data_IF_104445298899
#
_entry.id   IF_104445298899
#
_cell.length_a   1.000
_cell.length_b   1.000
_cell.length_c   1.000
_cell.angle_alpha   90.00
_cell.angle_beta   90.00
_cell.angle_gamma   90.00
#
_symmetry.space_group_name_H-M   'P 1'
#
loop_
_entity.id
_entity.type
_entity.pdbx_description
1 polymer ?
#
# COMPACT_ATOMS: atom_id res chain seq x y z
N UNK A 1 16.01 14.25 5.70
CA UNK A 1 15.71 13.45 4.47
C UNK A 1 14.36 12.64 4.84
N UNK A 2 13.26 12.68 3.95
CA UNK A 2 11.87 12.51 4.41
C UNK A 2 11.71 10.81 4.25
N UNK A 3 10.45 10.73 4.68
CA UNK A 3 9.73 8.94 4.36
C UNK A 3 10.24 8.37 2.27
N UNK A 4 9.44 9.80 1.98
CA UNK A 4 9.80 9.11 0.18
C UNK A 4 11.38 8.79 -0.07
N UNK A 5 12.55 9.77 0.49
CA UNK A 5 14.05 9.36 0.38
C UNK A 5 14.84 7.87 1.14
N UNK A 6 13.30 7.96 1.87
CA UNK A 6 14.26 6.51 2.26
C UNK A 6 13.52 5.26 1.93
N UNK A 7 12.32 5.43 1.52
CA UNK A 7 11.54 4.56 0.28
C UNK A 7 12.10 4.31 -1.28
N UNK A 8 12.98 5.44 -1.71
CA UNK A 8 13.41 5.54 -3.13
C UNK A 8 14.97 4.64 -2.39
N UNK A 9 15.08 4.19 -1.84
CA UNK A 9 16.58 3.10 -1.49
C UNK A 9 16.21 1.93 -1.31
N UNK A 10 14.68 1.55 -1.82
CA UNK A 10 14.25 -0.23 -1.52
C UNK A 10 14.26 -0.41 -3.32
N UNK A 11 15.40 -1.54 -3.20
CA UNK A 11 15.29 -2.41 -4.85
C UNK A 11 14.04 -3.69 -4.34
N UNK A 12 13.93 -4.35 -6.05
CA UNK A 12 12.97 -4.82 -6.03
C UNK A 12 13.25 -6.22 -5.96
N UNK A 13 14.80 -6.63 -6.28
CA UNK A 13 15.15 -8.03 -6.72
C UNK A 13 14.60 -9.29 -5.46
N UNK A 14 13.80 -9.01 -4.89
CA UNK A 14 13.87 -9.88 -3.73
C UNK A 14 12.87 -10.22 -2.58
N UNK A 15 11.63 -9.71 -3.18
CA UNK A 15 10.29 -9.77 -1.88
C UNK A 15 10.46 -11.45 -1.25
N UNK A 16 11.16 -12.29 -1.65
CA UNK A 16 12.02 -13.86 -0.90
C UNK A 16 10.52 -14.36 -0.67
N UNK A 17 9.68 -14.78 0.46
CA UNK A 17 9.16 -15.44 0.87
C UNK A 17 7.78 -15.37 0.64
N UNK A 18 6.56 -16.07 0.52
CA UNK A 18 5.23 -15.80 1.20
C UNK A 18 5.32 -15.00 3.05
N UNK A 19 4.75 -13.92 3.20
CA UNK A 19 4.33 -13.83 4.46
C UNK A 19 3.93 -15.21 5.43
N UNK A 20 4.19 -14.82 6.92
CA UNK A 20 3.49 -15.95 8.23
C UNK A 20 3.76 -15.57 9.38
N UNK A 21 2.99 -15.91 10.06
CA UNK A 21 2.99 -15.47 11.44
C UNK A 21 4.30 -15.10 12.48
N UNK A 22 5.49 -16.20 12.08
CA UNK A 22 6.48 -16.38 12.54
C UNK A 22 7.06 -14.98 12.34
N UNK A 23 7.36 -14.63 11.39
CA UNK A 23 8.17 -13.64 10.14
C UNK A 23 7.88 -12.22 10.61
N UNK A 24 6.26 -12.28 10.62
CA UNK A 24 5.67 -11.35 11.12
C UNK A 24 6.03 -10.69 12.49
N UNK A 25 5.99 -11.75 13.32
CA UNK A 25 6.25 -10.99 14.53
C UNK A 25 7.72 -11.15 14.74
N UNK A 26 8.53 -11.79 14.02
CA UNK A 26 9.97 -11.02 14.03
C UNK A 26 10.39 -9.92 13.68
N UNK A 27 9.68 -9.33 12.28
CA UNK A 27 9.76 -8.08 11.78
C UNK A 27 8.86 -6.98 12.14
N UNK A 28 7.63 -7.17 13.45
CA UNK A 28 7.12 -6.30 13.61
C UNK A 28 7.59 -4.92 13.64
N UNK A 29 9.08 -4.69 13.82
CA UNK A 29 9.58 -3.46 14.48
C UNK A 29 9.29 -2.84 13.22
N UNK A 30 9.25 -3.13 11.29
CA UNK A 30 8.61 -2.23 10.54
C UNK A 30 7.89 -1.26 10.69
N UNK A 31 6.83 -1.50 11.96
CA UNK A 31 6.35 -0.37 11.66
C UNK A 31 6.36 0.98 12.61
N UNK A 32 7.63 0.88 13.45
CA UNK A 32 8.08 1.92 14.26
C UNK A 32 9.34 2.38 13.56
N UNK A 33 9.89 1.71 13.02
CA UNK A 33 11.60 1.94 12.42
C UNK A 33 11.11 2.69 11.12
N UNK A 34 11.75 4.48 11.20
CA UNK A 34 11.19 5.49 9.86
C UNK A 34 12.03 4.98 9.03
N UNK A 35 13.37 4.62 9.23
CA UNK A 35 14.75 4.64 8.22
C UNK A 35 15.00 3.49 7.59
N UNK A 36 15.25 3.18 6.45
CA UNK A 36 15.70 2.29 5.33
C UNK A 36 17.07 1.51 5.96
N UNK A 37 17.87 1.97 6.62
CA UNK A 37 18.91 1.78 7.03
C UNK A 37 18.69 0.93 8.46
N UNK A 38 17.65 1.53 10.00
CA UNK A 38 17.04 0.96 10.63
C UNK A 38 16.80 -0.02 10.70
N UNK A 39 16.14 -0.74 9.65
CA UNK A 39 15.25 -1.76 9.37
C UNK A 39 16.26 -2.48 9.06
N UNK A 40 17.62 -2.45 8.31
CA UNK A 40 18.75 -3.31 7.99
C UNK A 40 19.55 -3.70 9.20
N UNK A 41 19.84 -2.50 10.25
CA UNK A 41 20.05 -3.18 11.66
C UNK A 41 19.25 -3.91 12.88
N UNK A 42 18.12 -3.95 12.54
CA UNK A 42 16.64 -4.59 13.83
C UNK A 42 16.95 -5.93 12.89
N UNK A 43 17.02 -6.23 11.52
CA UNK A 43 17.33 -7.26 10.37
C UNK A 43 18.13 -8.59 11.51
N UNK A 44 19.11 -7.60 11.96
CA UNK A 44 19.91 -9.03 12.67
C UNK A 44 19.98 -9.72 13.73
N UNK A 45 19.41 -9.12 14.75
CA UNK A 45 18.40 -9.39 16.27
C UNK A 45 17.44 -10.27 15.29
N UNK A 46 16.58 -10.54 14.53
CA UNK A 46 15.65 -11.24 13.92
C UNK A 46 15.56 -11.91 13.07
N UNK A 47 16.98 -11.84 12.73
CA UNK A 47 17.94 -13.26 12.13
C UNK A 47 18.08 -14.11 13.26
N UNK A 48 19.02 -13.66 13.84
CA UNK A 48 19.33 -13.96 15.37
C UNK A 48 18.06 -15.43 15.97
N UNK A 49 16.75 -14.77 16.30
CA UNK A 49 15.53 -14.88 16.90
C UNK A 49 15.13 -16.19 15.72
N UNK A 50 15.17 -15.96 14.26
CA UNK A 50 14.74 -16.91 13.52
C UNK A 50 15.19 -17.98 13.42
N UNK A 51 16.60 -17.99 13.28
CA UNK A 51 17.80 -18.91 13.12
C UNK A 51 17.44 -19.10 11.13
N UNK A 52 17.75 -17.84 10.77
CA UNK A 52 17.34 -17.74 9.26
C UNK A 52 18.62 -16.99 8.85
N UNK A 53 18.81 -17.07 7.80
CA UNK A 53 20.32 -15.85 6.61
C UNK A 53 19.38 -14.03 7.22
N UNK A 54 20.43 -13.45 7.13
CA UNK A 54 20.38 -12.38 7.45
C UNK A 54 19.95 -11.76 6.32
N UNK A 55 20.06 -12.06 4.98
CA UNK A 55 19.71 -11.37 3.74
C UNK A 55 18.22 -11.79 3.39
N UNK A 56 17.93 -13.25 4.02
CA UNK A 56 16.34 -13.56 3.76
C UNK A 56 15.10 -12.39 4.98
N UNK A 57 16.02 -12.00 5.66
CA UNK A 57 15.29 -11.45 6.82
C UNK A 57 14.97 -10.29 6.22
N UNK A 58 15.86 -9.24 6.00
CA UNK A 58 16.55 -8.08 5.59
C UNK A 58 14.95 -7.89 3.86
N UNK A 59 14.94 -8.51 3.29
CA UNK A 59 14.29 -9.29 2.13
C UNK A 59 12.59 -8.91 2.23
N UNK A 60 12.49 -9.69 4.16
CA UNK A 60 11.45 -10.08 3.77
C UNK A 60 10.52 -8.83 4.42
N UNK A 61 12.09 -8.48 5.33
CA UNK A 61 11.06 -6.71 6.39
C UNK A 61 11.03 -6.04 5.57
N UNK A 62 12.13 -5.57 4.52
CA UNK A 62 12.00 -4.53 3.95
C UNK A 62 10.79 -4.54 2.94
N UNK A 63 10.15 -5.68 2.43
CA UNK A 63 9.33 -5.39 1.78
C UNK A 63 7.91 -5.12 2.47
N UNK A 64 7.49 -5.74 3.95
CA UNK A 64 6.60 -5.39 4.81
C UNK A 64 6.90 -3.97 4.89
N UNK A 65 7.91 -2.98 5.04
CA UNK A 65 8.31 -2.09 5.89
C UNK A 65 7.72 -1.25 4.41
N UNK A 66 8.36 -1.54 3.27
CA UNK A 66 8.17 -0.90 1.87
C UNK A 66 6.44 -0.57 2.09
N UNK A 67 5.86 -1.76 1.92
CA UNK A 67 4.14 -1.92 1.61
C UNK A 67 3.77 -1.02 2.76
N UNK A 68 3.77 -1.07 3.98
CA UNK A 68 2.89 0.13 5.14
C UNK A 68 3.52 1.17 4.88
N UNK A 69 4.98 1.61 4.68
CA UNK A 69 5.30 3.10 4.37
C UNK A 69 4.44 3.67 3.25
N UNK A 70 4.65 2.84 2.10
CA UNK A 70 3.93 3.52 1.15
C UNK A 70 2.83 3.84 1.40
N UNK A 71 1.74 2.38 1.45
CA UNK A 71 0.27 2.72 2.47
C UNK A 71 0.47 4.18 3.57
N UNK A 72 0.92 4.41 4.47
CA UNK A 72 0.84 5.45 5.18
C UNK A 72 1.73 6.73 4.49
N UNK A 73 2.39 6.89 3.51
CA UNK A 73 2.26 7.93 2.70
C UNK A 73 1.57 8.30 1.77
N UNK A 74 0.76 7.60 0.95
CA UNK A 74 -0.34 7.71 0.03
C UNK A 74 -1.35 8.53 1.18
N UNK A 75 -1.99 7.57 2.22
CA UNK A 75 -2.66 7.97 3.10
C UNK A 75 -2.67 9.99 3.51
N UNK A 76 -1.27 10.04 3.76
CA UNK A 76 -0.48 11.09 4.01
C UNK A 76 -1.26 12.35 2.92
N UNK A 77 -0.59 12.01 1.99
CA UNK A 77 -1.53 12.20 0.79
C UNK A 77 -3.24 13.26 0.51
N UNK A 78 -3.62 12.10 0.90
CA UNK A 78 -5.21 12.10 0.56
C UNK A 78 -5.79 13.05 1.66
N UNK A 79 -4.77 12.67 3.27
CA UNK A 79 -5.24 13.55 4.39
C UNK A 79 -5.13 14.87 4.38
N UNK A 80 -4.47 15.13 3.41
CA UNK A 80 -4.05 16.50 2.99
C UNK A 80 -4.83 17.54 2.18
N UNK A 81 -5.75 16.77 1.73
CA UNK A 81 -6.99 17.51 1.11
C UNK A 81 -7.94 17.79 2.03
N UNK A 82 -8.74 19.05 1.93
CA UNK A 82 -9.84 19.15 2.80
C UNK A 82 -10.78 19.02 3.21
N UNK A 83 -11.25 17.79 2.23
CA UNK A 83 -12.24 16.77 1.97
C UNK A 83 -11.96 15.82 2.59
N UNK A 84 -11.12 15.17 3.50
CA UNK A 84 -10.62 13.98 3.94
C UNK A 84 -10.49 14.01 5.24
N UNK A 85 -10.82 13.14 5.79
CA UNK A 85 -10.08 13.13 7.52
C UNK A 85 -9.66 11.99 7.80
N UNK A 86 -8.92 11.68 9.31
CA UNK A 86 -8.75 10.49 9.19
C UNK A 86 -9.80 9.94 10.08
N UNK A 87 -9.71 8.30 10.17
CA UNK A 87 -10.27 7.70 11.39
C UNK A 87 -9.39 7.96 13.28
N UNK A 88 -10.27 8.79 14.18
CA UNK A 88 -10.28 8.59 15.00
C UNK A 88 -8.93 7.67 15.90
N UNK A 89 -9.47 6.29 15.11
CA UNK A 89 -8.39 5.29 16.00
C UNK A 89 -7.51 4.69 14.74
N UNK A 90 -6.73 4.86 14.62
CA UNK A 90 -5.62 4.66 13.24
C UNK A 90 -5.70 3.07 13.11
N UNK A 91 -5.63 2.59 13.88
CA UNK A 91 -5.85 0.77 13.69
C UNK A 91 -7.29 0.47 13.68
N UNK A 92 -8.09 1.69 13.30
CA UNK A 92 -9.39 0.74 12.61
C UNK A 92 -9.47 -0.59 11.93
N UNK A 93 -9.96 -1.40 11.69
CA UNK A 93 -9.87 -3.19 10.98
C UNK A 93 -10.20 -2.12 9.81
N UNK A 94 -11.39 -1.49 9.45
CA UNK A 94 -11.50 -1.45 7.81
C UNK A 94 -11.80 0.10 7.45
N UNK A 95 -11.60 1.30 8.25
CA UNK A 95 -11.77 2.48 7.71
C UNK A 95 -10.80 3.33 8.27
N UNK A 96 -9.61 3.27 6.99
CA UNK A 96 -8.39 4.71 7.01
C UNK A 96 -8.45 6.16 7.62
N UNK A 97 -9.80 6.27 6.58
CA UNK A 97 -10.28 7.77 6.22
C UNK A 97 -11.63 8.07 6.07
N UNK A 98 -11.81 9.18 5.95
CA UNK A 98 -13.32 9.91 5.64
C UNK A 98 -13.46 10.71 4.57
N UNK A 99 -14.09 10.80 3.74
CA UNK A 99 -14.48 11.56 2.65
C UNK A 99 -15.94 11.89 2.26
N UNK A 100 -15.45 13.43 2.54
CA UNK A 100 -16.99 13.92 2.14
C UNK A 100 -17.33 14.05 0.80
N UNK A 101 -18.38 13.95 0.82
CA UNK A 101 -19.54 14.06 -0.61
C UNK A 101 -19.83 15.24 -1.03
N UNK A 102 -20.31 15.86 -2.13
CA UNK A 102 -20.85 17.37 -2.01
C UNK A 102 -21.99 17.85 -1.90
N UNK A 103 -22.91 16.60 -0.87
CA UNK A 103 -23.70 17.32 0.13
C UNK A 103 -23.61 17.13 1.86
N UNK A 104 -22.14 17.03 1.80
CA UNK A 104 -21.71 17.10 3.07
C UNK A 104 -21.52 15.90 4.02
N UNK A 105 -21.96 14.60 3.50
CA UNK A 105 -22.04 13.44 4.05
C UNK A 105 -20.83 12.94 3.91
N UNK A 106 -20.27 12.01 4.93
CA UNK A 106 -19.14 11.10 5.25
C UNK A 106 -19.02 9.76 4.68
N UNK A 107 -18.31 9.26 4.49
CA UNK A 107 -18.18 7.96 4.02
C UNK A 107 -16.96 7.49 4.19
N UNK A 108 -16.67 6.32 4.99
CA UNK A 108 -15.37 5.80 5.67
C UNK A 108 -15.10 4.96 4.43
N UNK A 109 -13.57 5.05 4.09
CA UNK A 109 -13.14 4.10 3.01
C UNK A 109 -11.40 3.60 3.48
N UNK A 110 -11.61 2.15 3.75
CA UNK A 110 -9.96 1.32 3.26
C UNK A 110 -9.10 1.91 2.61
N UNK A 111 -8.04 2.27 2.72
CA UNK A 111 -7.12 2.29 1.26
C UNK A 111 -6.59 1.26 1.05
N UNK A 112 -6.16 0.79 -0.29
CA UNK A 112 -5.77 -0.39 -0.65
C UNK A 112 -5.27 0.01 -2.10
N UNK A 113 -3.60 -0.14 -1.81
CA UNK A 113 -2.83 0.09 -2.99
C UNK A 113 -2.18 -1.33 -3.64
N UNK A 114 -1.99 -1.48 -5.20
CA UNK A 114 -2.23 -2.42 -5.74
C UNK A 114 -1.80 -2.54 -6.97
N UNK A 115 -0.98 -3.19 -7.40
CA UNK A 115 -0.07 -3.13 -8.76
C UNK A 115 -1.49 -3.71 -9.73
N UNK A 116 -1.71 -3.86 -10.94
CA UNK A 116 -2.30 -3.99 -11.95
C UNK A 116 -2.71 -5.26 -12.29
N UNK A 117 -3.53 -6.13 -11.49
CA UNK A 117 -3.78 -7.73 -11.40
C UNK A 117 -3.78 -8.61 -12.87
N UNK A 118 -2.34 -9.07 -12.51
CA UNK A 118 -2.04 -10.25 -13.72
C UNK A 118 -3.61 -11.28 -13.95
N UNK A 119 -4.29 -11.35 -13.40
CA UNK A 119 -5.01 -12.43 -13.31
C UNK A 119 -6.85 -11.40 -13.98
N UNK A 120 -6.54 -10.38 -14.54
CA UNK A 120 -7.55 -9.45 -14.51
C UNK A 120 -8.05 -10.20 -16.06
N UNK A 121 -8.95 -10.03 -16.73
CA UNK A 121 -9.47 -11.10 -17.35
C UNK A 121 -9.39 -10.06 -19.15
N UNK A 122 -9.23 -8.95 -18.71
CA UNK A 122 -9.21 -7.39 -19.93
C UNK A 122 -7.56 -7.00 -19.66
N UNK A 123 -7.89 -5.97 -20.60
CA UNK A 123 -6.56 -5.10 -21.17
C UNK A 123 -6.61 -3.63 -19.81
N UNK A 124 -5.30 -3.39 -19.80
CA UNK A 124 -5.32 -2.05 -18.81
C UNK A 124 -6.21 -1.46 -19.71
N UNK A 125 -6.39 -1.03 -21.00
CA UNK A 125 -6.66 -0.20 -21.58
C UNK A 125 -8.32 -0.03 -21.50
N UNK A 126 -9.12 -1.46 -21.45
CA UNK A 126 -10.45 -1.70 -20.96
C UNK A 126 -10.87 -1.36 -19.45
N UNK A 127 -9.57 -1.55 -18.61
CA UNK A 127 -9.81 -1.35 -17.45
C UNK A 127 -9.94 -0.05 -16.89
N UNK A 128 -9.18 0.99 -17.68
CA UNK A 128 -8.90 2.33 -17.61
C UNK A 128 -10.25 2.85 -18.01
N UNK A 129 -11.21 2.41 -19.17
CA UNK A 129 -12.66 2.89 -19.62
C UNK A 129 -13.50 2.55 -18.57
N UNK A 130 -13.50 1.37 -18.36
CA UNK A 130 -14.32 0.94 -17.10
C UNK A 130 -13.86 0.23 -15.90
N UNK A 131 -13.65 1.22 -15.05
CA UNK A 131 -13.24 1.09 -13.50
C UNK A 131 -14.19 0.90 -12.86
N UNK A 132 -14.73 0.60 -13.21
CA UNK A 132 -16.32 0.06 -12.04
C UNK A 132 -15.88 -1.73 -12.38
N UNK A 133 -15.88 -1.93 -13.35
CA UNK A 133 -15.17 -3.33 -13.88
C UNK A 133 -14.23 -3.82 -13.07
N UNK A 134 -13.09 -3.17 -13.22
CA UNK A 134 -11.81 -3.29 -12.48
C UNK A 134 -12.03 -3.34 -10.66
N UNK A 135 -12.72 -2.66 -10.28
CA UNK A 135 -13.48 -2.21 -9.14
C UNK A 135 -14.00 -3.45 -8.07
N UNK A 136 -14.90 -4.31 -8.93
CA UNK A 136 -15.87 -5.06 -8.78
C UNK A 136 -14.52 -6.53 -8.63
N UNK A 137 -14.25 -6.87 -9.99
CA UNK A 137 -13.07 -7.53 -9.97
C UNK A 137 -12.11 -7.73 -8.43
N UNK A 138 -11.45 -6.58 -7.93
CA UNK A 138 -10.56 -6.70 -6.96
C UNK A 138 -11.00 -6.92 -5.69
N UNK A 139 -12.91 -6.62 -5.79
CA UNK A 139 -13.84 -6.86 -4.48
C UNK A 139 -13.74 -8.36 -4.25
N UNK A 140 -13.83 -8.82 -5.55
CA UNK A 140 -14.48 -10.45 -5.65
C UNK A 140 -13.09 -11.62 -5.58
N UNK A 141 -11.79 -10.67 -5.89
CA UNK A 141 -10.57 -11.39 -5.72
C UNK A 141 -9.85 -10.19 -4.91
N UNK A 142 -9.73 -9.92 -3.44
CA UNK A 142 -9.59 -10.20 -2.68
C UNK A 142 -9.34 -11.80 -1.36
N UNK A 143 -8.07 -11.01 -0.62
CA UNK A 143 -7.84 -12.41 0.16
C UNK A 143 -9.98 -13.19 0.93
N UNK A 144 -9.86 -14.33 1.20
CA UNK A 144 -11.19 -14.81 1.42
C UNK A 144 -11.14 -15.21 2.71
N UNK A 145 -9.61 -14.82 3.11
CA UNK A 145 -9.37 -15.67 5.04
C UNK A 145 -10.42 -14.41 6.00
N UNK A 146 -9.64 -14.25 7.02
CA UNK A 146 -10.26 -13.26 8.07
C UNK A 146 -10.18 -11.78 7.84
N UNK A 147 -9.71 -11.59 6.97
CA UNK A 147 -9.70 -9.93 6.25
C UNK A 147 -11.27 -9.74 5.76
N UNK A 148 -12.20 -10.94 5.36
CA UNK A 148 -13.06 -10.39 4.55
C UNK A 148 -14.19 -9.32 5.03
N UNK A 149 -13.83 -8.08 4.56
CA UNK A 149 -15.39 -7.51 4.94
C UNK A 149 -15.66 -6.54 3.51
N UNK A 150 -16.79 -5.65 3.37
CA UNK A 150 -17.56 -5.55 2.86
C UNK A 150 -17.42 -4.11 3.03
N UNK A 151 -16.68 -3.22 3.79
CA UNK A 151 -16.11 -1.82 3.84
C UNK A 151 -15.90 -1.14 2.34
N UNK A 152 -16.17 0.41 2.51
CA UNK A 152 -15.83 0.79 0.87
C UNK A 152 -14.49 0.93 1.12
N UNK A 153 -13.80 0.84 0.01
CA UNK A 153 -12.38 0.86 -0.38
C UNK A 153 -11.85 1.88 -1.49
N UNK A 154 -10.71 2.58 -1.34
CA UNK A 154 -10.54 3.40 -2.25
C UNK A 154 -9.39 2.63 -2.88
N UNK A 155 -9.20 2.08 -4.16
CA UNK A 155 -8.06 1.64 -4.55
C UNK A 155 -7.16 2.53 -5.57
N UNK A 156 -5.86 2.53 -5.16
CA UNK A 156 -4.94 3.30 -5.94
C UNK A 156 -3.87 2.26 -6.41
N UNK A 157 -3.70 1.95 -7.60
CA UNK A 157 -3.73 1.00 -8.81
C UNK A 157 -2.61 1.35 -9.77
N UNK A 158 -1.43 0.78 -9.60
CA UNK A 158 -0.07 0.74 -10.41
C UNK A 158 0.02 0.21 -11.16
N UNK A 159 0.50 1.07 -12.52
CA UNK A 159 0.35 0.46 -13.97
C UNK A 159 1.98 0.70 -14.66
N UNK A 160 2.60 -0.06 -14.72
CA UNK A 160 3.90 0.55 -15.44
C UNK A 160 3.46 -0.08 -16.86
N UNK A 161 3.22 1.20 -18.16
CA UNK A 161 3.35 0.14 -19.81
C UNK A 161 4.36 -0.71 -20.04
N UNK A 162 5.34 -0.17 -19.60
CA UNK A 162 6.75 -0.43 -20.08
C UNK A 162 7.27 -1.77 -19.44
N UNK A 163 7.29 -1.99 -18.25
CA UNK A 163 7.70 -3.60 -17.33
C UNK A 163 6.47 -3.56 -16.59
N UNK A 164 5.38 -4.32 -16.59
CA UNK A 164 4.25 -4.47 -15.85
C UNK A 164 5.14 -4.51 -14.41
N UNK A 165 6.02 -4.87 -13.98
CA UNK A 165 6.92 -5.65 -12.89
C UNK A 165 7.72 -4.05 -12.45
N UNK A 166 7.71 -3.14 -13.04
CA UNK A 166 8.14 -1.98 -12.57
C UNK A 166 6.81 -0.97 -11.98
N UNK A 167 5.62 -1.79 -11.23
CA UNK A 167 4.49 -1.00 -10.70
C UNK A 167 4.68 -0.89 -9.23
N UNK A 168 6.04 -1.34 -8.55
CA UNK A 168 6.86 -1.82 -7.17
C UNK A 168 7.16 0.22 -7.00
N UNK A 169 7.95 0.37 -8.56
CA UNK A 169 8.88 1.57 -8.19
C UNK A 169 7.41 2.65 -7.95
N UNK A 170 6.99 2.42 -9.03
CA UNK A 170 5.21 3.77 -8.95
C UNK A 170 4.99 4.06 -7.96
N UNK A 171 4.76 3.14 -6.53
CA UNK A 171 4.42 3.38 -5.15
C UNK A 171 5.69 4.25 -4.28
N UNK A 172 6.51 4.68 -4.91
CA UNK A 172 7.27 5.63 -4.21
C UNK A 172 8.16 6.81 -5.32
N UNK A 173 7.06 6.83 -6.34
CA UNK A 173 6.73 8.32 -6.83
C UNK A 173 5.79 9.29 -6.27
N UNK A 174 6.18 10.25 -5.66
CA UNK A 174 5.88 11.12 -4.93
C UNK A 174 4.30 11.92 -5.80
N UNK A 175 5.06 12.46 -6.98
CA UNK A 175 4.78 13.08 -7.18
C UNK A 175 3.68 13.44 -8.37
N UNK A 176 3.74 11.81 -9.00
CA UNK A 176 3.19 11.25 -10.04
C UNK A 176 1.10 10.69 -8.57
N UNK A 177 2.02 9.96 -7.71
CA UNK A 177 0.82 10.00 -6.82
C UNK A 177 -0.33 10.78 -6.15
N UNK A 178 1.05 11.87 -5.89
CA UNK A 178 0.32 13.24 -5.44
C UNK A 178 -0.74 14.00 -6.28
N UNK A 179 -0.44 13.69 -7.95
CA UNK A 179 -1.43 14.90 -9.22
C UNK A 179 -2.21 14.01 -9.47
N UNK A 180 -2.18 12.48 -9.19
CA UNK A 180 -3.49 11.58 -9.21
C UNK A 180 -4.28 11.30 -8.02
N UNK A 181 -4.20 11.75 -6.74
CA UNK A 181 -5.07 11.60 -5.75
C UNK A 181 -5.49 13.24 -5.99
N UNK A 182 -4.83 14.61 -6.18
CA UNK A 182 -5.09 16.13 -5.71
C UNK A 182 -6.82 15.68 -7.18
N UNK A 183 -6.50 14.94 -8.65
CA UNK A 183 -7.34 15.10 -9.78
C UNK A 183 -8.62 14.25 -9.21
N UNK A 184 -7.84 13.05 -8.33
CA UNK A 184 -9.65 12.44 -8.04
C UNK A 184 -10.25 13.37 -7.07
N UNK A 185 -9.60 13.62 -5.75
CA UNK A 185 -10.63 14.56 -5.02
C UNK A 185 -11.35 16.02 -5.15
N UNK A 186 -10.90 16.11 -6.34
CA UNK A 186 -11.12 17.34 -7.37
C UNK A 186 -12.73 17.18 -7.70
N UNK A 187 -12.83 15.55 -8.77
CA UNK A 187 -13.74 15.76 -9.61
C UNK A 187 -14.84 15.56 -8.20
N UNK A 188 -15.74 15.33 -9.17
CA UNK A 188 -17.54 14.79 -8.72
C UNK A 188 -17.23 13.24 -8.78
N UNK A 189 -17.65 12.89 -7.14
CA UNK A 189 -18.43 11.46 -7.01
C UNK A 189 -19.06 11.52 -5.82
#
# INVERSE_FOLDING_TARGET
>A
MTLWDELAQVEPEAWGRPQNDAWDRATNFIYTTPTYAGVLERCREAARRLQAPLEAVERYALHRWYNYHTHEAVLSLILAHPRARPHPDRRHPTVDFYLRDREGREVGFDLKLTGFPDRYPRSFSYAYRHPVHLMQWLYHHQSKERRHHRANRLFVVFYDRRDPRGAWALRRDRDRIAAAVERFLEQPH
#
